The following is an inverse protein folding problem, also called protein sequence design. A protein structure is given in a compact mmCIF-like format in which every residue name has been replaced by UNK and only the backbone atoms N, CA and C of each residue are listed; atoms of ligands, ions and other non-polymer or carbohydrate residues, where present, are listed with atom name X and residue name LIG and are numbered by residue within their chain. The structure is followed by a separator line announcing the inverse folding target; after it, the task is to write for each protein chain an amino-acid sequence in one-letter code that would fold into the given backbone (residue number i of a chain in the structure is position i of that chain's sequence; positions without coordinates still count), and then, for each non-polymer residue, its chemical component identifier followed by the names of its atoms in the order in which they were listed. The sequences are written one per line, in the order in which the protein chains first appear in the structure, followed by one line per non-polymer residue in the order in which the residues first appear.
data_IF_202144599111
#
_entry.id   IF_202144599111
#
_cell.length_a   1.000
_cell.length_b   1.000
_cell.length_c   1.000
_cell.angle_alpha   90.00
_cell.angle_beta   90.00
_cell.angle_gamma   90.00
#
_symmetry.space_group_name_H-M   'P 1'
#
loop_
_entity.id
_entity.type
_entity.pdbx_description
1 polymer ?
#
# COMPACT_ATOMS: atom_id res chain seq x y z
N UNK A 1 -49.17 -58.88 7.09
CA UNK A 1 -48.83 -57.91 5.95
C UNK A 1 -48.05 -56.78 6.88
N UNK A 2 -46.94 -56.20 6.69
CA UNK A 2 -46.62 -54.74 7.13
C UNK A 2 -46.87 -53.72 6.82
N UNK A 3 -47.23 -52.39 7.45
CA UNK A 3 -47.81 -51.41 6.89
C UNK A 3 -46.90 -50.62 5.89
N UNK A 4 -47.24 -50.63 4.37
CA UNK A 4 -46.33 -50.10 3.42
C UNK A 4 -47.29 -48.34 3.43
N UNK A 5 -47.03 -48.01 5.10
CA UNK A 5 -47.28 -46.08 4.99
C UNK A 5 -46.15 -45.38 5.75
N UNK A 6 -45.46 -46.08 6.63
CA UNK A 6 -44.08 -45.31 7.36
C UNK A 6 -43.17 -44.50 6.88
N UNK A 7 -42.74 -43.99 5.59
CA UNK A 7 -42.01 -43.73 5.25
C UNK A 7 -42.01 -42.02 4.64
N UNK A 8 -43.20 -41.89 4.42
CA UNK A 8 -43.34 -40.82 3.43
C UNK A 8 -43.86 -39.21 5.00
N UNK A 9 -44.04 -40.05 6.32
CA UNK A 9 -44.05 -38.39 7.25
C UNK A 9 -42.45 -38.60 7.58
N UNK A 10 -41.94 -39.90 7.81
CA UNK A 10 -40.51 -39.71 8.49
C UNK A 10 -40.24 -38.90 7.38
N UNK A 11 -39.62 -38.82 5.81
CA UNK A 11 -39.41 -37.91 4.98
C UNK A 11 -39.45 -36.60 4.88
N UNK A 12 -40.94 -36.37 4.98
CA UNK A 12 -41.72 -35.07 5.43
C UNK A 12 -40.62 -34.22 6.65
N UNK A 13 -40.60 -35.18 7.22
CA UNK A 13 -40.09 -34.59 8.61
C UNK A 13 -38.45 -34.44 8.61
N UNK A 14 -37.71 -35.41 7.67
CA UNK A 14 -36.74 -35.01 7.25
C UNK A 14 -36.19 -33.77 6.52
N UNK A 15 -37.06 -33.37 5.21
CA UNK A 15 -37.23 -32.51 4.47
C UNK A 15 -37.49 -31.21 5.47
N UNK A 16 -38.57 -31.19 6.06
CA UNK A 16 -38.59 -29.88 7.32
C UNK A 16 -37.53 -29.58 7.90
N UNK A 17 -36.44 -30.56 8.43
CA UNK A 17 -35.35 -30.24 9.00
C UNK A 17 -34.42 -29.82 8.61
N UNK A 18 -34.17 -30.13 7.46
CA UNK A 18 -33.09 -30.03 6.05
C UNK A 18 -33.39 -28.51 5.68
N UNK A 19 -34.79 -28.15 5.38
CA UNK A 19 -35.17 -26.66 4.75
C UNK A 19 -34.54 -25.61 6.10
N UNK A 20 -35.22 -26.34 7.23
CA UNK A 20 -34.87 -25.22 7.92
C UNK A 20 -33.60 -25.14 8.84
N UNK A 21 -32.59 -26.12 8.67
CA UNK A 21 -30.80 -25.75 8.49
C UNK A 21 -30.65 -25.08 7.63
N UNK A 22 -31.19 -25.27 5.88
CA UNK A 22 -30.67 -24.77 4.89
C UNK A 22 -30.89 -23.06 5.64
N UNK A 23 -32.31 -22.70 6.13
CA UNK A 23 -33.03 -21.32 6.11
C UNK A 23 -31.45 -20.95 7.19
N UNK A 24 -30.90 -21.23 8.12
CA UNK A 24 -30.29 -20.99 8.91
C UNK A 24 -28.71 -20.77 8.88
N UNK A 25 -28.47 -21.68 7.41
CA UNK A 25 -27.02 -21.71 6.60
C UNK A 25 -27.68 -20.37 5.99
N UNK A 26 -28.19 -20.29 5.53
CA UNK A 26 -28.47 -19.03 4.81
C UNK A 26 -28.46 -17.61 5.67
N UNK A 27 -28.88 -17.44 6.76
CA UNK A 27 -29.20 -16.67 7.09
C UNK A 27 -27.72 -16.26 7.90
N UNK A 28 -27.13 -17.09 8.10
CA UNK A 28 -25.11 -17.21 9.31
C UNK A 28 -24.36 -16.97 8.06
N UNK A 29 -24.85 -17.16 6.51
CA UNK A 29 -24.30 -16.80 5.22
C UNK A 29 -24.41 -15.18 4.60
N UNK A 30 -25.66 -14.86 5.02
CA UNK A 30 -25.74 -13.64 4.70
C UNK A 30 -25.15 -12.73 6.17
N UNK A 31 -25.29 -12.52 6.98
CA UNK A 31 -24.64 -12.36 8.36
C UNK A 31 -23.35 -12.17 8.09
N UNK A 32 -22.36 -12.99 7.29
CA UNK A 32 -21.11 -13.26 7.32
C UNK A 32 -20.60 -12.34 6.23
N UNK A 33 -21.20 -12.35 4.90
CA UNK A 33 -21.02 -11.21 4.26
C UNK A 33 -21.33 -9.68 4.32
N UNK A 34 -22.54 -9.78 5.12
CA UNK A 34 -22.54 -8.40 5.75
C UNK A 34 -21.77 -7.81 6.82
N UNK A 35 -20.72 -8.91 7.44
CA UNK A 35 -19.59 -8.42 8.06
C UNK A 35 -18.52 -8.21 7.53
N UNK A 36 -18.38 -8.82 6.16
CA UNK A 36 -17.71 -8.72 4.96
C UNK A 36 -17.52 -7.73 4.62
N UNK A 37 -18.56 -7.58 3.77
CA UNK A 37 -19.24 -6.17 3.00
C UNK A 37 -18.73 -5.13 4.04
N UNK A 38 -18.89 -4.30 5.60
CA UNK A 38 -18.84 -3.87 6.08
C UNK A 38 -17.30 -3.97 6.36
N UNK A 39 -16.66 -4.84 7.22
CA UNK A 39 -14.68 -4.89 6.79
C UNK A 39 -14.20 -4.13 5.57
N UNK A 40 -15.13 -4.49 4.14
CA UNK A 40 -14.13 -4.29 3.23
C UNK A 40 -14.61 -3.06 2.57
N UNK A 41 -15.71 -2.09 3.31
CA UNK A 41 -16.29 -1.15 3.20
C UNK A 41 -15.40 -0.14 4.14
N UNK A 42 -14.82 -0.11 5.17
CA UNK A 42 -14.02 0.32 6.11
C UNK A 42 -12.60 0.74 5.24
N UNK A 43 -12.20 -0.47 4.74
CA UNK A 43 -11.09 -0.65 3.78
C UNK A 43 -10.69 0.33 2.29
N UNK A 44 -12.27 0.25 2.05
CA UNK A 44 -12.55 1.34 1.06
C UNK A 44 -12.77 2.35 0.63
N UNK A 45 -11.48 3.84 0.88
CA UNK A 45 -11.81 4.75 0.60
C UNK A 45 -13.27 5.74 -0.05
N UNK A 46 -13.54 5.82 1.23
CA UNK A 46 -14.30 6.59 1.02
C UNK A 46 -14.21 8.40 0.53
N UNK A 47 -13.37 8.70 -0.13
CA UNK A 47 -12.68 9.68 -0.54
C UNK A 47 -12.85 10.29 -1.99
N UNK A 48 -14.11 9.42 -3.05
CA UNK A 48 -14.78 9.88 -4.11
C UNK A 48 -16.01 9.91 -3.93
N UNK A 49 -16.87 9.57 -3.58
CA UNK A 49 -18.09 9.25 -2.98
C UNK A 49 -18.33 10.97 -2.70
N UNK A 50 -17.45 10.61 -0.67
CA UNK A 50 -17.82 12.07 -0.33
C UNK A 50 -17.34 13.52 -0.84
N UNK A 51 -16.22 13.79 -1.83
CA UNK A 51 -15.96 14.34 -2.35
C UNK A 51 -16.96 14.65 -3.75
N UNK A 52 -17.60 13.88 -4.40
CA UNK A 52 -18.40 14.30 -5.24
C UNK A 52 -19.57 15.19 -4.51
N UNK A 53 -20.45 14.40 -3.42
CA UNK A 53 -20.96 14.72 -2.91
C UNK A 53 -20.71 16.66 -2.13
N UNK A 54 -19.74 16.91 -1.52
CA UNK A 54 -19.96 17.58 -1.34
C UNK A 54 -19.61 18.67 -2.08
N UNK A 55 -18.83 18.60 -3.25
CA UNK A 55 -18.89 19.43 -4.43
C UNK A 55 -20.18 19.40 -5.07
N UNK A 56 -21.11 19.12 -5.25
CA UNK A 56 -22.63 19.08 -5.35
C UNK A 56 -23.30 19.96 -4.12
N UNK A 57 -23.08 19.68 -2.58
CA UNK A 57 -23.21 20.81 -1.73
C UNK A 57 -23.16 22.06 -2.19
N UNK A 58 -21.36 22.24 -1.85
CA UNK A 58 -21.27 23.98 -2.40
C UNK A 58 -22.02 24.34 -3.57
N UNK A 59 -21.94 23.22 -4.83
CA UNK A 59 -22.39 24.14 -5.95
C UNK A 59 -23.45 24.48 -5.66
N UNK A 60 -24.72 23.91 -4.87
CA UNK A 60 -26.02 23.79 -4.40
C UNK A 60 -26.09 25.27 -3.65
N UNK A 61 -25.08 25.69 -2.47
CA UNK A 61 -25.37 26.89 -1.90
C UNK A 61 -24.65 27.47 -2.42
N UNK A 62 -23.37 27.52 -3.25
CA UNK A 62 -23.00 29.60 -3.98
C UNK A 62 -24.29 29.61 -5.01
N UNK A 63 -25.05 28.31 -5.63
CA UNK A 63 -25.87 28.88 -6.45
C UNK A 63 -27.29 29.35 -5.51
N UNK A 64 -27.42 29.47 -4.28
CA UNK A 64 -28.31 29.86 -3.81
C UNK A 64 -28.01 30.90 -3.37
N UNK A 65 -26.88 31.58 -2.80
CA UNK A 65 -26.29 32.50 -2.20
C UNK A 65 -26.22 33.56 -3.61
N UNK A 66 -25.81 33.23 -4.65
CA UNK A 66 -26.07 33.64 -6.01
C UNK A 66 -27.28 34.44 -6.35
N UNK A 67 -27.98 33.64 -5.97
CA UNK A 67 -29.53 33.97 -5.66
C UNK A 67 -30.42 34.66 -5.41
N UNK A 68 -29.86 34.50 -3.76
CA UNK A 68 -30.25 36.00 -2.94
C UNK A 68 -29.20 37.34 -2.99
N UNK A 69 -28.10 37.31 -3.41
CA UNK A 69 -27.38 38.43 -4.36
C UNK A 69 -28.07 38.74 -5.04
N UNK A 70 -28.47 38.46 -6.07
CA UNK A 70 -29.30 38.82 -7.18
C UNK A 70 -30.51 39.37 -6.82
N UNK A 71 -31.09 38.73 -5.84
CA UNK A 71 -32.59 39.46 -5.50
C UNK A 71 -32.24 40.79 -4.77
N UNK A 72 -31.48 40.86 -3.98
CA UNK A 72 -30.38 41.74 -3.13
C UNK A 72 -29.93 43.05 -4.35
N UNK A 73 -29.23 42.95 -5.15
CA UNK A 73 -28.90 43.89 -6.53
C UNK A 73 -30.44 44.25 -6.97
N UNK A 74 -31.28 43.39 -7.31
CA UNK A 74 -32.32 43.78 -7.85
C UNK A 74 -33.52 44.63 -7.17
N UNK A 75 -33.16 45.16 -5.64
CA UNK A 75 -33.87 45.37 -4.99
C UNK A 75 -33.06 47.01 -4.54
N UNK A 76 -31.66 46.86 -4.41
CA UNK A 76 -30.95 48.00 -4.38
C UNK A 76 -31.81 49.30 -5.38
N UNK A 77 -31.83 50.36 -4.75
CA UNK A 77 -32.20 51.96 -5.83
C UNK A 77 -31.56 52.05 -6.58
N UNK A 78 -31.61 52.38 -7.73
CA UNK A 78 -30.75 52.61 -8.59
C UNK A 78 -30.31 54.01 -8.74
N UNK A 79 -29.02 54.70 -8.02
CA UNK A 79 -28.34 56.21 -8.22
C UNK A 79 -27.66 56.43 -9.16
N UNK A 80 -27.47 57.43 -10.39
CA UNK A 80 -27.36 57.51 -11.82
C UNK A 80 -25.51 57.40 -11.40
N UNK A 81 -25.27 56.80 -12.66
CA UNK A 81 -23.83 57.42 -13.60
C UNK A 81 -23.48 58.64 -13.44
N UNK A 82 -22.49 59.52 -13.05
CA UNK A 82 -21.93 60.62 -13.96
C UNK A 82 -20.71 60.43 -14.80
N UNK A 83 -20.61 60.69 -15.62
CA UNK A 83 -19.71 60.77 -17.46
C UNK A 83 -18.76 61.33 -17.36
N UNK A 84 -17.47 60.90 -18.30
CA UNK A 84 -15.75 60.96 -17.63
C UNK A 84 -15.57 62.14 -17.94
N UNK A 85 -14.61 62.68 -17.37
CA UNK A 85 -12.97 63.91 -17.68
C UNK A 85 -11.95 63.60 -17.64
N UNK A 86 -11.42 64.17 -18.79
CA UNK A 86 -10.25 63.53 -18.90
C UNK A 86 -8.73 64.29 -17.92
N UNK A 87 -7.65 63.63 -18.44
CA UNK A 87 -6.56 64.52 -18.11
C UNK A 87 -5.94 65.20 -16.64
N UNK A 88 -4.76 64.59 -15.92
CA UNK A 88 -3.67 64.79 -16.70
C UNK A 88 -2.79 63.89 -16.04
N UNK A 89 -1.60 63.45 -16.72
CA UNK A 89 -0.22 63.06 -16.44
C UNK A 89 0.68 62.82 -15.00
N UNK A 90 0.97 61.97 -14.20
CA UNK A 90 2.34 62.53 -13.78
C UNK A 90 3.37 61.11 -13.14
N UNK A 91 4.10 60.30 -13.81
CA UNK A 91 5.24 59.65 -13.24
C UNK A 91 4.80 58.25 -12.99
N UNK A 92 5.29 57.07 -13.17
CA UNK A 92 4.93 55.71 -12.06
C UNK A 92 5.69 55.62 -11.26
N UNK A 93 5.70 55.18 -9.84
CA UNK A 93 6.66 54.59 -8.99
C UNK A 93 6.24 53.18 -8.80
N UNK A 94 7.00 51.80 -8.58
CA UNK A 94 6.86 50.61 -9.58
C UNK A 94 5.97 49.73 -8.81
N UNK A 95 5.19 49.31 -9.98
CA UNK A 95 4.38 47.79 -9.49
C UNK A 95 5.89 46.80 -10.05
N UNK A 96 6.11 46.02 -9.26
CA UNK A 96 6.81 44.78 -9.55
C UNK A 96 5.71 43.72 -10.97
N UNK A 97 5.95 42.88 -11.02
CA UNK A 97 6.89 42.32 -11.06
C UNK A 97 7.59 41.07 -12.51
N UNK A 98 9.15 40.96 -12.23
CA UNK A 98 9.20 40.10 -13.27
C UNK A 98 10.17 40.46 -14.68
N UNK A 99 11.23 40.51 -14.59
CA UNK A 99 12.43 40.71 -15.65
C UNK A 99 13.56 39.79 -15.24
N UNK A 100 13.89 38.54 -15.30
CA UNK A 100 15.47 38.05 -16.02
C UNK A 100 16.29 39.48 -16.10
N UNK A 101 17.79 39.10 -16.13
CA UNK A 101 18.48 39.87 -16.51
C UNK A 101 19.52 39.24 -16.00
N UNK A 102 20.57 38.44 -16.09
CA UNK A 102 21.50 38.09 -16.79
C UNK A 102 22.62 38.90 -15.94
N UNK A 103 23.52 38.99 -15.49
CA UNK A 103 24.67 39.31 -14.87
C UNK A 103 25.26 38.74 -13.92
N UNK A 104 26.85 38.22 -13.89
CA UNK A 104 27.47 37.40 -13.24
C UNK A 104 27.98 38.01 -12.71
N UNK A 105 27.97 37.31 -10.99
CA UNK A 105 29.03 38.18 -9.89
C UNK A 105 29.43 37.01 -9.03
N UNK A 106 31.03 36.29 -9.64
CA UNK A 106 31.54 35.53 -8.80
C UNK A 106 31.57 36.12 -7.22
N UNK A 107 31.11 36.23 -6.05
CA UNK A 107 31.57 36.61 -4.69
C UNK A 107 31.93 35.24 -4.13
N UNK A 108 33.28 35.08 -3.99
CA UNK A 108 33.92 34.16 -3.07
C UNK A 108 33.01 34.31 -1.22
N UNK A 109 32.27 32.99 -0.87
CA UNK A 109 31.47 32.38 0.42
C UNK A 109 32.89 32.28 0.59
N UNK A 110 33.22 32.48 2.68
CA UNK A 110 34.15 31.90 2.80
C UNK A 110 34.28 30.45 3.14
N UNK A 111 35.64 29.79 2.05
CA UNK A 111 36.05 28.29 2.62
C UNK A 111 35.59 27.85 4.01
N UNK A 112 34.50 27.01 4.06
CA UNK A 112 34.63 26.12 5.46
C UNK A 112 35.21 24.86 4.56
N UNK A 113 35.82 24.52 5.83
CA UNK A 113 36.81 23.31 5.94
C UNK A 113 36.44 22.12 4.48
N UNK A 114 37.67 21.20 3.83
CA UNK A 114 37.67 20.51 3.15
C UNK A 114 37.44 18.94 3.80
N UNK A 115 36.76 18.69 4.36
CA UNK A 115 36.33 17.20 4.76
C UNK A 115 36.77 16.31 3.39
N UNK A 116 37.26 15.43 3.56
CA UNK A 116 37.90 14.63 2.18
C UNK A 116 36.46 14.30 1.73
N UNK A 117 36.44 15.09 0.07
CA UNK A 117 35.40 14.16 -0.82
C UNK A 117 35.84 12.67 -0.97
N UNK A 118 35.04 12.01 -0.16
CA UNK A 118 35.39 10.38 -0.66
C UNK A 118 34.96 10.15 -2.32
N UNK A 119 35.77 9.95 -2.95
CA UNK A 119 35.69 9.74 -4.20
C UNK A 119 33.83 8.72 -4.49
N UNK A 120 33.08 9.13 -5.49
CA UNK A 120 31.81 8.81 -5.68
C UNK A 120 31.95 6.93 -5.59
N UNK A 121 31.47 6.53 -4.53
CA UNK A 121 31.74 4.89 -4.62
C UNK A 121 30.70 4.42 -6.30
N UNK A 122 31.13 3.66 -6.69
CA UNK A 122 30.81 2.78 -7.78
C UNK A 122 30.19 2.01 -7.60
N UNK A 123 29.10 1.17 -8.33
CA UNK A 123 28.42 -0.13 -7.62
C UNK A 123 27.93 -0.52 -8.80
N UNK A 124 28.06 -1.86 -9.33
CA UNK A 124 27.79 -2.21 -10.40
C UNK A 124 26.79 -3.84 -10.15
N UNK A 125 25.77 -3.75 -10.64
CA UNK A 125 25.18 -4.90 -10.63
C UNK A 125 24.66 -5.16 -11.77
N UNK A 126 25.21 -6.67 -11.74
CA UNK A 126 24.76 -7.58 -13.19
C UNK A 126 23.97 -8.75 -12.89
N UNK A 127 22.94 -8.54 -13.51
CA UNK A 127 21.18 -9.51 -13.14
C UNK A 127 19.92 -8.66 -11.85
N UNK A 128 19.30 -9.12 -12.47
CA UNK A 128 17.77 -8.55 -11.38
C UNK A 128 17.95 -8.36 -10.43
N UNK A 129 18.57 -9.55 -9.82
CA UNK A 129 18.60 -9.93 -8.47
C UNK A 129 19.36 -8.82 -7.65
N UNK A 130 20.60 -8.72 -7.73
CA UNK A 130 21.54 -7.89 -7.74
C UNK A 130 20.74 -6.31 -7.78
N UNK A 131 20.48 -5.99 -9.07
CA UNK A 131 19.91 -4.64 -9.09
C UNK A 131 18.68 -4.34 -8.51
N UNK A 132 18.08 -5.80 -8.08
CA UNK A 132 16.90 -5.16 -7.27
C UNK A 132 17.65 -4.72 -5.68
N UNK A 133 18.77 -5.70 -4.90
CA UNK A 133 19.22 -5.59 -3.83
C UNK A 133 19.84 -4.36 -4.29
N UNK A 134 20.56 -3.56 -4.92
CA UNK A 134 21.06 -2.85 -4.87
C UNK A 134 20.17 -1.34 -4.94
N UNK A 135 19.14 -1.58 -5.21
CA UNK A 135 17.83 -0.46 -5.90
C UNK A 135 17.25 -0.37 -4.11
N UNK A 136 17.42 -1.53 -3.64
CA UNK A 136 17.02 -1.31 -1.75
C UNK A 136 17.79 -0.60 -0.91
N UNK A 137 19.07 -0.93 -1.39
CA UNK A 137 19.82 -0.32 -0.18
C UNK A 137 19.74 1.24 -0.89
N UNK A 138 19.91 1.78 -2.20
CA UNK A 138 19.71 3.03 -2.22
C UNK A 138 18.83 3.93 -2.14
N UNK A 139 17.32 2.64 -2.26
CA UNK A 139 16.22 3.76 -2.15
C UNK A 139 15.71 3.84 -0.38
N UNK A 140 16.44 3.11 0.47
CA UNK A 140 16.22 3.00 1.73
C UNK A 140 16.39 4.37 1.89
N UNK A 141 15.24 4.94 2.82
CA UNK A 141 15.10 6.22 3.62
C UNK A 141 16.20 5.76 4.85
N UNK A 142 17.64 6.77 4.88
CA UNK A 142 17.95 6.65 6.33
C UNK A 142 17.41 7.10 7.55
N UNK A 143 16.71 7.77 7.59
CA UNK A 143 15.51 8.30 8.63
C UNK A 143 15.46 7.45 9.80
N UNK A 144 15.56 7.45 10.73
CA UNK A 144 15.41 6.81 12.52
C UNK A 144 14.09 6.27 12.44
N UNK A 145 12.87 6.67 11.87
CA UNK A 145 11.65 6.45 12.03
C UNK A 145 11.97 5.35 10.70
N UNK A 146 11.94 5.14 9.50
CA UNK A 146 12.34 4.54 8.30
C UNK A 146 12.76 3.16 8.70
N UNK A 147 14.50 3.37 9.23
CA UNK A 147 15.01 2.52 9.54
C UNK A 147 14.09 1.34 10.92
N UNK A 148 13.70 1.84 11.66
CA UNK A 148 12.87 1.69 12.67
C UNK A 148 12.05 0.92 11.99
N UNK A 149 11.03 1.13 11.38
CA UNK A 149 10.02 0.59 10.66
C UNK A 149 10.70 -0.82 9.93
N UNK A 150 11.65 -0.24 9.40
CA UNK A 150 12.01 -2.06 8.31
C UNK A 150 13.13 -2.34 9.24
N UNK A 151 13.27 -2.25 10.22
CA UNK A 151 13.79 -3.19 11.98
C UNK A 151 12.92 -3.99 12.69
N UNK A 152 11.79 -3.04 12.37
CA UNK A 152 10.12 -3.60 12.95
C UNK A 152 9.38 -5.13 12.06
N UNK A 153 10.07 -4.63 10.22
CA UNK A 153 9.29 -5.41 9.55
C UNK A 153 10.42 -6.86 9.41
N UNK A 154 11.80 -6.83 10.35
CA UNK A 154 12.63 -7.68 10.06
C UNK A 154 11.86 -8.90 11.07
N UNK A 155 11.49 -10.34 10.40
CA UNK A 155 10.86 -11.60 10.86
C UNK A 155 11.24 -11.71 12.16
N UNK A 156 10.37 -11.70 13.16
CA UNK A 156 10.47 -12.36 14.44
C UNK A 156 10.25 -13.51 14.61
N UNK A 157 9.80 -14.06 13.83
CA UNK A 157 8.59 -15.25 14.01
C UNK A 157 8.71 -16.09 12.53
N UNK A 158 10.27 -16.66 12.44
CA UNK A 158 9.71 -17.63 11.04
C UNK A 158 8.72 -18.93 11.42
N UNK A 159 8.89 -19.54 12.33
CA UNK A 159 7.83 -20.07 12.68
C UNK A 159 6.06 -20.02 12.74
N UNK A 160 6.19 -18.92 12.44
CA UNK A 160 4.60 -18.30 12.42
C UNK A 160 4.12 -18.12 10.73
N UNK A 161 5.49 -17.35 10.37
CA UNK A 161 5.20 -17.33 8.35
C UNK A 161 5.37 -18.77 8.05
N UNK A 162 5.99 -19.70 8.85
CA UNK A 162 6.45 -20.52 7.59
C UNK A 162 5.32 -21.81 7.27
N UNK A 163 4.74 -21.79 8.03
CA UNK A 163 2.55 -22.14 7.64
C UNK A 163 2.16 -21.65 6.79
N UNK A 164 2.01 -19.74 6.22
CA UNK A 164 1.50 -19.44 5.55
C UNK A 164 2.36 -19.25 4.50
N UNK A 165 3.49 -19.19 4.45
CA UNK A 165 4.30 -19.65 3.14
C UNK A 165 4.52 -20.97 2.70
N UNK A 166 4.03 -21.79 3.19
CA UNK A 166 4.27 -23.59 2.81
C UNK A 166 2.68 -23.39 2.13
N UNK A 167 1.93 -23.09 2.70
CA UNK A 167 -0.09 -22.85 2.29
C UNK A 167 0.42 -22.14 0.72
N UNK A 168 1.16 -20.83 0.96
CA UNK A 168 1.03 -19.97 -0.28
C UNK A 168 1.89 -20.60 -1.57
N UNK A 169 2.71 -21.43 -1.34
CA UNK A 169 4.03 -22.73 -2.17
C UNK A 169 3.05 -23.55 -2.54
N UNK A 170 2.25 -24.49 -1.69
CA UNK A 170 1.26 -25.25 -1.59
C UNK A 170 0.39 -25.40 -2.94
N UNK A 171 -0.42 -23.53 -2.89
CA UNK A 171 -1.55 -23.47 -3.67
C UNK A 171 -0.96 -23.29 -5.34
N UNK A 172 0.05 -22.50 -5.31
CA UNK A 172 0.78 -22.38 -6.65
C UNK A 172 1.12 -23.71 -7.58
N UNK A 173 2.25 -24.89 -6.33
CA UNK A 173 2.92 -26.02 -6.99
C UNK A 173 1.70 -27.19 -6.82
N UNK A 174 0.40 -27.26 -6.29
CA UNK A 174 0.13 -28.21 -6.31
C UNK A 174 -0.35 -28.75 -8.05
N UNK A 175 -0.81 -27.86 -8.56
CA UNK A 175 -1.14 -28.40 -10.09
C UNK A 175 -0.18 -28.34 -10.89
N UNK A 176 1.08 -28.22 -10.88
CA UNK A 176 2.35 -28.28 -11.37
C UNK A 176 2.93 -29.74 -10.94
N UNK A 177 2.95 -30.28 -9.43
CA UNK A 177 3.27 -31.57 -9.34
C UNK A 177 2.18 -32.43 -9.39
N UNK A 178 1.09 -32.67 -9.18
CA UNK A 178 -0.16 -33.19 -10.17
C UNK A 178 0.23 -33.30 -11.63
N UNK A 179 0.42 -32.85 -12.36
CA UNK A 179 1.35 -32.64 -13.57
C UNK A 179 1.91 -33.86 -14.08
N UNK A 180 3.51 -33.38 -13.48
CA UNK A 180 4.50 -34.48 -13.28
C UNK A 180 5.10 -35.61 -12.52
N UNK A 181 3.93 -35.35 -11.62
CA UNK A 181 3.58 -37.11 -10.97
C UNK A 181 2.18 -37.60 -11.12
N UNK A 182 1.74 -37.63 -11.87
CA UNK A 182 0.23 -38.71 -12.06
C UNK A 182 0.20 -39.42 -11.57
N UNK A 183 -0.91 -39.82 -10.50
CA UNK A 183 -1.46 -41.01 -9.90
C UNK A 183 -0.59 -40.90 -8.14
N UNK A 184 -0.32 -39.75 -8.26
CA UNK A 184 0.46 -40.05 -6.58
C UNK A 184 -0.66 -39.69 -5.44
N UNK A 185 -0.53 -40.55 -4.68
CA UNK A 185 -1.37 -39.65 -3.18
C UNK A 185 -1.38 -38.43 -2.36
N UNK A 186 -2.52 -38.02 -2.55
CA UNK A 186 -2.59 -36.62 -1.87
C UNK A 186 -1.85 -35.88 -0.98
N UNK A 187 -1.49 -37.14 0.25
CA UNK A 187 -0.19 -36.91 1.38
C UNK A 187 1.15 -37.11 0.53
N UNK A 188 0.99 -37.74 -0.51
CA UNK A 188 2.68 -37.93 -1.20
C UNK A 188 3.07 -36.77 -2.14
N UNK A 189 1.90 -36.16 -2.37
CA UNK A 189 2.29 -34.72 -3.09
C UNK A 189 2.84 -33.53 -1.62
N UNK A 190 1.74 -33.74 -0.81
CA UNK A 190 1.98 -32.88 0.28
C UNK A 190 3.32 -32.85 1.08
N UNK A 191 4.07 -34.48 0.87
CA UNK A 191 5.59 -34.42 1.35
C UNK A 191 6.48 -34.11 0.44
N UNK A 192 6.05 -34.50 -0.79
CA UNK A 192 7.07 -33.54 -1.74
C UNK A 192 7.41 -32.31 -1.99
N UNK A 193 5.97 -31.72 -1.71
CA UNK A 193 6.11 -30.34 -1.59
C UNK A 193 7.05 -29.46 -0.30
N UNK A 194 6.56 -30.31 0.08
CA UNK A 194 7.08 -29.82 1.97
C UNK A 194 8.76 -29.98 1.75
N UNK A 195 9.36 -31.12 1.23
CA UNK A 195 10.75 -31.09 0.70
C UNK A 195 11.15 -30.25 -0.03
N UNK A 196 10.63 -29.92 -1.10
CA UNK A 196 11.18 -29.27 -2.34
C UNK A 196 11.05 -27.49 -1.14
N UNK A 197 9.87 -27.40 -0.58
CA UNK A 197 9.81 -26.31 0.20
C UNK A 197 10.90 -25.65 1.11
N UNK A 198 11.11 -26.93 2.03
CA UNK A 198 12.12 -26.60 2.72
C UNK A 198 13.69 -26.32 2.23
N UNK A 199 13.91 -26.60 0.80
CA UNK A 199 15.08 -25.87 0.11
C UNK A 199 14.75 -24.89 -0.69
N UNK A 200 13.68 -24.42 -0.78
CA UNK A 200 13.73 -22.91 -1.62
C UNK A 200 13.55 -21.59 -0.95
N UNK A 201 14.37 -20.78 -1.86
CA UNK A 201 14.69 -19.67 -0.87
C UNK A 201 13.12 -19.19 -0.56
N UNK A 202 11.76 -19.01 -0.50
CA UNK A 202 10.74 -19.39 -0.31
C UNK A 202 10.08 -19.41 1.08
N UNK A 203 11.34 -20.13 1.56
CA UNK A 203 11.28 -20.40 2.62
C UNK A 203 11.84 -19.59 3.72
N UNK A 204 11.15 -19.02 5.01
CA UNK A 204 11.12 -17.95 6.01
C UNK A 204 12.38 -18.75 6.51
N UNK A 205 12.67 -20.11 7.35
CA UNK A 205 14.09 -20.42 7.86
C UNK A 205 15.18 -20.34 6.84
N UNK A 206 15.18 -20.36 5.42
CA UNK A 206 16.17 -20.03 4.83
C UNK A 206 16.85 -18.45 4.96
N UNK A 207 16.14 -17.68 5.23
CA UNK A 207 16.44 -16.40 4.83
C UNK A 207 17.35 -15.71 6.34
N UNK A 208 18.26 -14.87 7.05
CA UNK A 208 18.81 -14.78 7.78
C UNK A 208 18.29 -14.69 9.26
N UNK A 209 17.86 -15.12 9.97
CA UNK A 209 17.46 -15.32 11.30
C UNK A 209 17.54 -14.51 11.98
N UNK A 210 16.93 -13.69 12.79
CA UNK A 210 17.19 -13.28 13.94
C UNK A 210 16.83 -13.48 15.08
N UNK A 211 17.56 -13.74 16.55
CA UNK A 211 17.13 -14.31 17.32
C UNK A 211 15.38 -13.26 18.02
N UNK A 212 14.97 -14.33 18.45
CA UNK A 212 13.78 -13.66 19.20
C UNK A 212 13.90 -12.39 20.29
N UNK A 213 15.12 -12.90 21.00
CA UNK A 213 15.42 -11.81 21.95
C UNK A 213 16.48 -10.35 21.40
N UNK A 214 16.42 -10.36 20.43
CA UNK A 214 17.05 -9.49 19.68
C UNK A 214 16.40 -7.77 20.04
N UNK A 215 17.41 -6.98 20.73
CA UNK A 215 16.94 -5.63 21.09
C UNK A 215 16.46 -4.49 19.56
N UNK A 216 16.10 -3.93 20.07
CA UNK A 216 15.83 -2.47 18.55
C UNK A 216 17.40 -2.24 18.15
N UNK A 217 17.80 -1.92 18.90
CA UNK A 217 19.96 -1.81 17.94
C UNK A 217 20.16 -2.60 17.48
N UNK A 218 20.01 -4.14 17.88
CA UNK A 218 20.50 -5.23 17.21
C UNK A 218 19.64 -5.66 15.95
N UNK A 219 18.79 -5.10 15.85
CA UNK A 219 17.89 -5.33 14.48
C UNK A 219 18.33 -4.35 13.70
N UNK A 220 18.67 -2.99 14.30
CA UNK A 220 18.74 -1.83 13.06
C UNK A 220 20.16 -2.40 13.03
N UNK A 221 21.19 -2.74 13.82
CA UNK A 221 22.92 -2.92 13.52
C UNK A 221 22.35 -4.68 12.70
N UNK A 222 21.84 -5.47 12.39
CA UNK A 222 21.89 -6.75 11.70
C UNK A 222 21.33 -5.97 9.81
N UNK A 223 20.03 -4.91 10.00
CA UNK A 223 19.71 -4.28 8.56
C UNK A 223 21.18 -3.35 7.87
N UNK A 224 22.01 -3.00 8.83
CA UNK A 224 23.32 -2.12 8.66
C UNK A 224 24.49 -3.25 7.77
N UNK A 225 24.16 -4.09 8.82
CA UNK A 225 25.30 -5.27 8.26
C UNK A 225 24.84 -5.93 6.86
N UNK A 226 23.69 -6.07 6.86
CA UNK A 226 23.15 -7.12 5.58
C UNK A 226 23.05 -5.76 4.65
N UNK A 227 22.81 -4.17 5.02
CA UNK A 227 23.15 -3.60 3.33
C UNK A 227 24.56 -3.40 3.24
N UNK A 228 25.12 -3.12 4.16
CA UNK A 228 26.76 -3.45 3.93
C UNK A 228 27.44 -4.82 2.82
N UNK A 229 26.81 -5.62 3.48
CA UNK A 229 27.23 -7.09 3.07
C UNK A 229 26.54 -6.91 1.54
N UNK A 230 25.07 -5.59 1.15
CA UNK A 230 25.50 -6.19 -0.55
C UNK A 230 25.86 -4.84 -0.88
N UNK A 231 26.34 -3.65 -0.33
CA UNK A 231 26.85 -2.50 -0.66
C UNK A 231 28.76 -3.44 -0.94
N UNK A 232 29.34 -4.18 -0.14
CA UNK A 232 30.58 -4.77 -0.29
C UNK A 232 30.38 -5.40 -1.11
N UNK A 233 29.10 -6.72 -1.52
CA UNK A 233 29.49 -7.31 -2.53
C UNK A 233 29.38 -6.95 -4.35
N UNK A 234 28.38 -5.92 -3.85
CA UNK A 234 27.78 -4.98 -5.44
C UNK A 234 29.00 -3.92 -5.80
N UNK A 235 30.01 -3.41 -4.41
CA UNK A 235 31.32 -2.13 -4.95
C UNK A 235 31.73 -2.72 -6.03
N UNK A 236 32.41 -1.77 -6.82
CA UNK A 236 33.26 -1.45 -8.06
C UNK A 236 34.73 -2.23 -7.50
N UNK A 237 35.44 -2.94 -7.36
CA UNK A 237 36.63 -3.31 -7.23
C UNK A 237 37.41 -3.07 -8.13
N UNK A 238 37.50 -1.65 -8.67
CA UNK A 238 38.60 -1.31 -9.77
C UNK A 238 39.66 -0.53 -9.19
#
# INVERSE_FOLDING_TARGET
MAPKGGNAKKESGRAKKAENEAKKGAAAAADKERQEADKWADGGKASKADKEEKRKAELARKAENARLLAEEESSAPAKPKPAPKAAKKAAPKPAGPGAIAAGGGLAEGPKKAEEPKDEPEAYTATGLDNALDLLDVVTAKMDKASVGSRAAELERHPERRFKAAFEAYKEREMPIARKEHPGLRLQQYQDLLYKQFQKSPENPFNQAMLSYDASKDERVKALEAKKAQVENRLRDRS
#
